data_IF_476122087725
#
_entry.id   IF_476122087725
#
_cell.length_a   1.000
_cell.length_b   1.000
_cell.length_c   1.000
_cell.angle_alpha   90.00
_cell.angle_beta   90.00
_cell.angle_gamma   90.00
#
_symmetry.space_group_name_H-M   'P 1'
#
loop_
_entity.id
_entity.type
_entity.pdbx_description
1 polymer ?
#
# COMPACT_ATOMS: atom_id res chain seq x y z
N UNK A 1 -5.97 -16.51 -16.94
CA UNK A 1 -6.30 -14.87 -16.79
C UNK A 1 -6.89 -15.20 -15.38
N UNK A 2 -6.59 -13.86 -14.41
CA UNK A 2 -7.09 -14.27 -13.14
C UNK A 2 -8.50 -13.36 -13.43
N UNK A 3 -9.53 -13.94 -12.57
CA UNK A 3 -11.01 -13.24 -11.71
C UNK A 3 -10.97 -12.20 -11.61
N UNK A 4 -11.97 -11.55 -11.71
CA UNK A 4 -11.81 -10.22 -10.63
C UNK A 4 -11.94 -10.36 -9.09
N UNK A 5 -12.31 -11.19 -8.78
CA UNK A 5 -12.25 -11.67 -7.45
C UNK A 5 -11.13 -12.12 -6.86
N UNK A 6 -9.96 -12.37 -7.63
CA UNK A 6 -8.85 -12.94 -7.55
C UNK A 6 -7.73 -11.49 -7.05
N UNK A 7 -8.09 -10.94 -8.74
CA UNK A 7 -7.37 -9.67 -8.22
C UNK A 7 -7.84 -8.73 -7.68
N UNK A 8 -9.06 -8.35 -6.98
CA UNK A 8 -9.70 -8.09 -5.81
C UNK A 8 -9.08 -8.45 -4.51
N UNK A 9 -8.73 -9.74 -4.15
CA UNK A 9 -8.30 -10.57 -2.95
C UNK A 9 -7.11 -9.96 -3.16
N UNK A 10 -6.27 -9.96 -4.22
CA UNK A 10 -5.22 -9.49 -4.17
C UNK A 10 -4.26 -8.11 -3.92
N UNK A 11 -5.48 -7.31 -4.46
CA UNK A 11 -5.05 -5.75 -3.85
C UNK A 11 -5.62 -5.65 -2.48
N UNK A 12 -6.25 -6.54 -1.90
CA UNK A 12 -6.65 -5.96 -0.58
C UNK A 12 -5.58 -6.79 0.22
N UNK A 13 -5.18 -7.90 -0.13
CA UNK A 13 -3.85 -8.60 0.92
C UNK A 13 -2.83 -7.97 0.89
N UNK A 14 -2.24 -7.09 -0.57
CA UNK A 14 -1.49 -6.49 -0.74
C UNK A 14 -1.51 -4.95 0.04
N UNK A 15 -2.39 -4.39 -0.16
CA UNK A 15 -2.86 -2.97 0.75
C UNK A 15 -2.92 -3.45 2.43
N UNK A 16 -2.96 -4.63 2.60
CA UNK A 16 -2.84 -4.22 3.64
C UNK A 16 -1.56 -5.14 4.70
N UNK A 17 -0.85 -5.47 3.99
CA UNK A 17 0.60 -6.18 4.24
C UNK A 17 1.55 -5.00 3.81
N UNK A 18 0.63 -3.62 3.11
CA UNK A 18 1.97 -2.74 2.74
C UNK A 18 1.56 -1.72 4.10
N UNK A 19 0.26 -1.76 4.56
CA UNK A 19 -0.26 -0.76 5.58
C UNK A 19 1.12 -1.02 7.04
N UNK A 20 0.41 -2.67 6.97
CA UNK A 20 1.47 -3.47 8.01
C UNK A 20 2.93 -2.89 8.27
N UNK A 21 3.60 -2.85 7.61
CA UNK A 21 4.89 -2.84 7.21
C UNK A 21 5.38 -1.65 7.02
N UNK A 22 4.99 -1.23 5.95
CA UNK A 22 5.21 0.27 6.01
C UNK A 22 5.00 1.93 6.80
N UNK A 23 3.84 2.02 7.64
CA UNK A 23 3.43 2.61 8.34
C UNK A 23 3.78 1.67 9.96
N UNK A 24 3.18 0.87 9.71
CA UNK A 24 3.69 -0.29 11.14
C UNK A 24 5.36 -0.04 11.64
N UNK A 25 6.13 0.11 10.32
CA UNK A 25 7.87 0.20 10.85
C UNK A 25 7.77 1.94 11.21
N UNK A 26 6.93 2.85 11.26
CA UNK A 26 7.08 3.84 11.55
C UNK A 26 6.43 3.82 13.24
N UNK A 27 5.36 3.34 13.42
CA UNK A 27 4.61 3.11 14.80
C UNK A 27 5.84 2.32 15.34
N UNK A 28 6.33 1.27 15.08
CA UNK A 28 7.19 0.56 15.38
C UNK A 28 8.36 0.96 16.24
N UNK A 29 8.79 2.57 15.07
CA UNK A 29 10.18 3.12 16.00
C UNK A 29 9.59 4.34 16.92
N UNK A 30 8.11 5.20 17.01
CA UNK A 30 8.10 5.67 17.32
C UNK A 30 7.49 5.44 18.67
N UNK A 31 6.59 4.31 18.94
CA UNK A 31 6.45 3.33 20.18
C UNK A 31 7.22 2.59 21.04
N UNK A 32 7.80 1.41 20.06
CA UNK A 32 8.15 0.97 20.92
C UNK A 32 9.62 1.33 21.26
N UNK A 33 10.20 2.17 20.35
CA UNK A 33 12.28 2.51 20.32
C UNK A 33 11.46 4.34 21.70
N UNK A 34 10.38 4.58 21.88
CA UNK A 34 10.27 5.54 22.47
C UNK A 34 10.53 7.02 22.10
N UNK A 35 10.66 7.35 20.81
CA UNK A 35 11.15 8.09 20.14
C UNK A 35 9.38 9.03 19.96
N UNK A 36 9.94 10.23 19.67
CA UNK A 36 9.02 11.44 19.17
C UNK A 36 9.84 11.72 17.39
N UNK A 37 8.45 12.61 16.60
CA UNK A 37 8.97 12.82 15.29
C UNK A 37 10.09 13.40 15.41
N UNK A 38 9.99 14.67 16.29
CA UNK A 38 11.46 15.66 16.20
C UNK A 38 12.75 14.62 16.56
N UNK A 39 12.67 13.30 17.34
CA UNK A 39 13.82 12.72 17.84
C UNK A 39 13.69 11.53 16.96
N UNK A 40 13.56 11.48 15.90
CA UNK A 40 13.36 10.65 14.64
C UNK A 40 14.91 10.66 14.08
N UNK A 41 16.25 9.77 13.67
CA UNK A 41 17.30 9.98 13.13
C UNK A 41 17.28 9.56 12.03
N UNK A 42 18.65 9.69 11.39
CA UNK A 42 18.47 9.52 9.92
C UNK A 42 18.60 7.57 9.77
N UNK A 43 18.99 7.21 10.95
CA UNK A 43 19.08 5.62 10.75
C UNK A 43 17.79 5.04 10.53
N UNK A 44 16.77 5.76 11.48
CA UNK A 44 15.36 5.39 11.56
C UNK A 44 14.50 5.96 10.26
N UNK A 45 14.96 7.47 9.75
CA UNK A 45 14.52 7.28 8.62
C UNK A 45 14.64 6.36 7.31
N UNK A 46 16.16 5.58 7.06
CA UNK A 46 16.30 4.87 6.30
C UNK A 46 15.45 3.57 6.42
N UNK A 47 15.83 3.04 8.03
CA UNK A 47 14.51 2.05 8.15
C UNK A 47 13.54 1.71 7.64
N UNK A 48 12.75 3.15 7.72
CA UNK A 48 11.27 2.93 7.43
C UNK A 48 11.49 3.17 6.07
N UNK A 49 12.29 4.20 5.41
CA UNK A 49 11.98 3.97 4.08
C UNK A 49 12.70 2.18 3.27
N UNK A 50 13.48 1.73 3.90
CA UNK A 50 13.56 -0.24 3.65
C UNK A 50 12.30 -0.76 3.61
N UNK A 51 11.62 -0.01 5.01
CA UNK A 51 10.71 -1.25 5.21
C UNK A 51 9.51 -0.81 3.85
N UNK A 52 9.37 0.14 3.55
CA UNK A 52 8.17 0.91 2.34
C UNK A 52 9.13 -0.01 1.08
N UNK A 53 10.12 0.14 1.08
CA UNK A 53 11.20 -0.08 -0.96
C UNK A 53 10.71 -1.85 -0.47
N UNK A 54 10.94 -2.50 0.15
CA UNK A 54 11.16 -3.88 0.58
C UNK A 54 9.36 -4.48 0.33
N UNK A 55 8.68 -4.15 1.46
CA UNK A 55 7.03 -5.05 0.93
C UNK A 55 6.67 -4.01 -0.23
N UNK A 56 6.95 -2.87 -0.99
CA UNK A 56 6.33 -2.81 -2.35
C UNK A 56 6.99 -3.57 -3.45
N UNK A 57 8.32 -3.69 -3.01
CA UNK A 57 9.22 -4.75 -4.10
C UNK A 57 8.50 -6.63 -4.03
N UNK A 58 8.47 -6.67 -2.90
CA UNK A 58 7.72 -8.28 -2.44
C UNK A 58 6.36 -8.25 -3.38
N UNK A 59 5.61 -7.02 -2.86
CA UNK A 59 4.27 -7.43 -3.81
C UNK A 59 4.39 -7.27 -5.41
N UNK A 60 5.01 -6.69 -5.89
CA UNK A 60 5.25 -6.40 -6.84
C UNK A 60 6.04 -7.84 -7.49
N UNK A 61 6.50 -8.40 -7.19
CA UNK A 61 7.12 -9.98 -7.61
C UNK A 61 5.43 -10.55 -7.22
N UNK A 62 4.64 -10.92 -5.60
CA UNK A 62 4.09 -11.44 -5.56
C UNK A 62 2.87 -11.65 -6.10
N UNK A 63 2.00 -10.30 -6.38
CA UNK A 63 0.72 -10.10 -7.07
C UNK A 63 0.86 -8.92 -8.25
N UNK A 64 1.66 -8.12 -8.80
CA UNK A 64 2.05 -7.81 -10.20
C UNK A 64 1.32 -8.44 -11.27
N UNK A 65 1.18 -9.74 -11.38
CA UNK A 65 0.54 -10.52 -12.20
C UNK A 65 -0.70 -10.97 -12.46
N UNK A 66 -1.16 -11.00 -10.90
CA UNK A 66 -2.57 -11.62 -10.61
C UNK A 66 -3.06 -10.14 -10.70
N UNK A 67 -2.60 -8.82 -9.97
CA UNK A 67 -3.61 -7.64 -10.03
C UNK A 67 -3.05 -6.06 -10.51
N UNK A 68 -1.36 -6.35 -11.25
CA UNK A 68 -1.07 -5.10 -11.59
C UNK A 68 -0.37 -4.68 -10.19
N UNK A 69 -0.50 -4.74 -8.92
CA UNK A 69 0.05 -4.39 -7.57
C UNK A 69 -0.19 -3.23 -7.69
N UNK A 70 -1.47 -2.47 -7.65
CA UNK A 70 -1.56 -1.21 -7.86
C UNK A 70 -1.57 -0.75 -6.32
N UNK A 71 -2.25 -1.13 -5.33
CA UNK A 71 -1.88 -0.66 -3.73
C UNK A 71 -2.36 0.92 -3.23
N UNK A 72 -2.76 1.23 -4.37
CA UNK A 72 -2.91 2.49 -4.37
C UNK A 72 -4.29 3.37 -5.14
N UNK A 73 -5.09 4.02 -4.79
CA UNK A 73 -5.95 4.42 -5.92
C UNK A 73 -5.56 5.38 -6.83
N UNK A 74 -4.94 6.19 -7.11
CA UNK A 74 -3.97 6.89 -7.63
C UNK A 74 -3.56 6.28 -8.31
N UNK A 75 -2.49 5.18 -8.46
CA UNK A 75 -2.07 4.30 -9.56
C UNK A 75 -3.42 3.59 -10.12
N UNK A 76 -4.24 3.08 -10.00
CA UNK A 76 -5.52 2.65 -10.93
C UNK A 76 -6.03 3.52 -11.45
N UNK A 77 -6.51 4.65 -11.27
CA UNK A 77 -6.71 5.97 -11.77
C UNK A 77 -5.52 6.38 -12.88
N UNK A 78 -4.28 6.51 -13.06
CA UNK A 78 -3.29 6.42 -13.65
C UNK A 78 -2.97 5.62 -15.00
N UNK A 79 -3.28 4.03 -14.56
CA UNK A 79 -3.55 3.34 -15.56
C UNK A 79 -4.77 3.57 -15.97
N UNK A 80 -5.92 3.43 -15.54
CA UNK A 80 -7.03 3.83 -16.29
C UNK A 80 -6.86 4.86 -17.52
N UNK A 81 -6.96 6.26 -17.20
CA UNK A 81 -6.62 7.21 -17.49
C UNK A 81 -5.47 6.93 -18.81
N UNK A 82 -4.17 6.23 -18.66
CA UNK A 82 -3.56 5.83 -20.08
C UNK A 82 -3.75 4.30 -20.59
N UNK A 83 -5.21 3.76 -20.38
CA UNK A 83 -6.08 2.69 -21.34
C UNK A 83 -4.99 1.40 -20.32
N UNK A 84 -4.44 1.53 -19.49
CA UNK A 84 -3.66 0.46 -19.48
C UNK A 84 -4.73 -0.50 -18.40
N UNK A 85 -5.94 0.13 -18.05
CA UNK A 85 -6.97 -0.75 -17.42
C UNK A 85 -7.97 -0.35 -17.38
N UNK A 86 -8.76 -0.68 -18.17
CA UNK A 86 -10.30 -0.31 -18.20
C UNK A 86 -11.11 0.20 -17.12
N UNK A 87 -11.87 1.08 -17.24
CA UNK A 87 -12.43 2.23 -16.69
C UNK A 87 -13.85 1.10 -15.81
N UNK A 88 -14.06 0.35 -16.29
CA UNK A 88 -15.21 -0.69 -15.84
C UNK A 88 -14.66 -1.07 -14.46
N UNK A 89 -13.28 -1.13 -13.90
CA UNK A 89 -12.23 -2.14 -12.99
C UNK A 89 -12.18 -0.91 -12.05
N UNK A 90 -12.04 0.06 -12.78
CA UNK A 90 -11.38 1.49 -11.48
C UNK A 90 -12.16 0.84 -9.82
N UNK A 91 -14.00 1.28 -10.20
CA UNK A 91 -14.59 1.50 -8.59
C UNK A 91 -14.17 0.05 -8.20
N UNK A 92 -14.14 -1.38 -8.69
CA UNK A 92 -13.91 -2.81 -8.28
C UNK A 92 -12.06 -2.23 -7.21
N UNK A 93 -11.45 -1.54 -7.77
CA UNK A 93 -10.01 -1.41 -7.33
C UNK A 93 -10.68 -0.31 -6.37
N UNK A 94 -10.86 0.68 -6.45
CA UNK A 94 -10.83 1.83 -5.56
C UNK A 94 -11.70 1.41 -4.34
N UNK A 95 -12.59 0.44 -4.29
CA UNK A 95 -13.34 0.09 -3.19
C UNK A 95 -12.32 -0.56 -2.42
N UNK A 96 -11.45 -1.38 -2.97
CA UNK A 96 -10.49 -2.47 -2.30
C UNK A 96 -9.41 -2.09 -1.56
N UNK A 97 -9.13 -0.81 -2.25
CA UNK A 97 -7.93 0.32 -1.54
C UNK A 97 -8.33 1.24 -0.95
N UNK A 98 -9.57 2.22 -0.70
CA UNK A 98 -9.79 2.68 0.35
C UNK A 98 -10.48 2.12 0.85
N UNK A 99 -10.85 1.03 0.82
CA UNK A 99 -11.42 0.19 2.33
C UNK A 99 -10.31 -0.45 3.53
N UNK A 100 -9.18 -0.67 2.51
CA UNK A 100 -7.92 -1.63 3.08
C UNK A 100 -7.00 -0.30 3.77
N UNK A 101 -6.60 0.89 3.17
CA UNK A 101 -5.90 1.47 3.73
C UNK A 101 -6.25 2.37 4.47
N UNK A 102 -5.55 3.29 5.16
CA UNK A 102 -5.88 4.29 6.42
C UNK A 102 -6.14 5.07 5.59
N UNK A 103 -7.27 5.59 6.43
CA UNK A 103 -8.02 7.00 5.89
C UNK A 103 -7.25 8.10 6.60
N UNK A 104 -7.02 9.44 5.97
CA UNK A 104 -6.80 10.95 6.61
C UNK A 104 -7.09 10.99 7.88
N UNK A 105 -8.49 10.58 8.30
CA UNK A 105 -8.53 10.95 9.54
C UNK A 105 -7.90 9.84 10.37
N UNK A 106 -7.84 8.66 10.49
CA UNK A 106 -6.86 7.58 10.81
C UNK A 106 -5.56 8.10 11.26
N UNK A 107 -4.99 9.11 9.96
CA UNK A 107 -3.79 9.22 10.16
C UNK A 107 -3.27 10.90 10.56
N UNK A 108 -4.57 11.26 10.95
CA UNK A 108 -4.32 12.93 11.77
C UNK A 108 -4.40 12.25 13.45
N UNK A 109 -5.25 11.06 13.75
CA UNK A 109 -5.01 10.90 15.24
C UNK A 109 -3.57 9.95 15.66
#
# INVERSE_FOLDING_TARGET
MYSKTQRALAEVLGTAALVLVGPGSVVATLELAGKAVPAITESDLLGISFAFGFIITALVYAIGKVSGCHINPAVTFGLAATKRLPWRDVPLYWACLLYTSPSPRDRQK
#
